data_IF_206433024045
#
_entry.id   IF_206433024045
#
_cell.length_a   1.000
_cell.length_b   1.000
_cell.length_c   1.000
_cell.angle_alpha   90.00
_cell.angle_beta   90.00
_cell.angle_gamma   90.00
#
_symmetry.space_group_name_H-M   'P 1'
#
loop_
_entity.id
_entity.type
_entity.pdbx_description
1 polymer ?
#
# COMPACT_ATOMS: atom_id res chain seq x y z
N UNK A 1 -5.18 6.62 13.28
CA UNK A 1 -5.58 7.13 14.01
C UNK A 1 -4.68 9.02 13.30
N UNK A 2 -3.81 8.89 12.82
CA UNK A 2 -2.92 10.15 12.61
C UNK A 2 -3.88 10.62 10.45
N UNK A 3 -4.01 9.22 9.81
CA UNK A 3 -4.83 10.27 8.52
C UNK A 3 -5.71 11.27 8.89
N UNK A 4 -6.36 11.31 10.15
CA UNK A 4 -7.07 12.50 10.26
C UNK A 4 -6.46 13.88 10.88
N UNK A 5 -5.03 13.72 11.55
CA UNK A 5 -4.03 14.74 11.59
C UNK A 5 -4.11 15.46 10.36
N UNK A 6 -3.38 14.61 9.14
CA UNK A 6 -2.96 15.13 7.94
C UNK A 6 -4.44 15.65 6.99
N UNK A 7 -5.36 14.88 7.36
CA UNK A 7 -6.30 15.80 6.48
C UNK A 7 -7.19 16.80 7.33
N UNK A 8 -7.69 16.48 8.52
CA UNK A 8 -8.56 17.57 9.04
C UNK A 8 -7.54 18.67 10.20
N UNK A 9 -6.42 18.05 10.07
CA UNK A 9 -5.60 19.30 11.63
C UNK A 9 -6.64 18.73 12.71
N UNK A 10 -6.76 17.34 13.23
CA UNK A 10 -7.34 17.07 14.69
C UNK A 10 -6.27 15.83 15.49
N UNK A 11 -5.88 16.08 16.50
CA UNK A 11 -5.55 15.38 17.74
C UNK A 11 -5.93 15.18 18.61
N UNK A 12 -6.54 14.15 18.55
CA UNK A 12 -6.99 13.45 19.94
C UNK A 12 -6.19 12.59 21.26
N UNK A 13 -6.23 13.44 22.14
CA UNK A 13 -5.34 13.19 23.50
C UNK A 13 -6.25 12.94 24.62
N UNK A 14 -6.44 11.68 24.75
CA UNK A 14 -7.38 11.37 26.06
C UNK A 14 -8.75 12.11 25.95
N UNK A 15 -9.22 12.33 25.20
CA UNK A 15 -10.30 12.57 25.01
C UNK A 15 -10.35 14.54 25.05
N UNK A 16 -9.08 14.90 24.87
CA UNK A 16 -8.86 16.65 24.79
C UNK A 16 -8.51 16.73 23.00
N UNK A 17 -9.63 17.54 22.19
CA UNK A 17 -9.61 17.35 20.69
C UNK A 17 -8.88 18.83 20.46
N UNK A 18 -7.84 18.96 19.77
CA UNK A 18 -6.81 19.49 19.96
C UNK A 18 -7.02 19.92 17.99
N UNK A 19 -6.96 21.15 17.35
CA UNK A 19 -7.22 21.63 16.45
C UNK A 19 -6.15 22.20 15.84
N UNK A 20 -4.79 22.03 14.72
CA UNK A 20 -4.05 22.74 14.56
C UNK A 20 -3.91 22.75 12.64
N UNK A 21 -3.48 24.36 12.23
CA UNK A 21 -3.51 24.48 11.20
C UNK A 21 -2.37 23.87 10.46
N UNK A 22 -1.92 22.92 9.30
CA UNK A 22 -0.87 22.56 8.31
C UNK A 22 -0.01 23.81 8.32
N UNK A 23 0.87 23.40 8.51
CA UNK A 23 2.41 24.26 8.64
C UNK A 23 2.71 24.90 10.11
N UNK A 24 2.15 24.85 10.75
CA UNK A 24 2.04 25.86 12.28
C UNK A 24 2.66 24.52 13.21
N UNK A 25 3.15 24.73 14.16
CA UNK A 25 3.92 24.40 15.64
C UNK A 25 2.28 24.92 16.51
N UNK A 26 1.61 23.51 16.84
CA UNK A 26 0.75 24.04 17.62
C UNK A 26 1.76 23.50 19.28
N UNK A 27 2.12 24.10 19.92
CA UNK A 27 2.14 23.95 21.75
C UNK A 27 1.11 24.56 22.46
N UNK A 28 0.75 23.48 23.41
CA UNK A 28 -0.16 23.80 23.78
C UNK A 28 -0.50 22.82 25.40
N UNK A 29 -0.78 23.21 26.43
CA UNK A 29 -0.82 22.62 28.30
C UNK A 29 -1.71 22.04 27.97
N UNK A 30 -2.75 20.78 28.55
CA UNK A 30 -3.45 20.53 29.16
C UNK A 30 -3.15 19.64 30.27
N UNK A 31 -4.77 19.57 30.94
CA UNK A 31 -4.70 19.35 32.61
C UNK A 31 -4.90 17.91 32.07
N UNK A 32 -3.97 17.01 32.58
CA UNK A 32 -3.73 14.97 32.09
C UNK A 32 -4.52 14.52 33.49
N UNK A 33 -4.53 14.69 34.59
CA UNK A 33 -4.54 14.05 35.70
C UNK A 33 -4.95 15.21 36.61
N UNK A 34 -6.26 15.32 38.06
CA UNK A 34 -6.46 16.36 38.94
C UNK A 34 -7.72 17.49 37.45
N UNK A 35 -7.58 18.51 38.08
CA UNK A 35 -8.56 19.62 37.61
C UNK A 35 -7.40 21.17 37.80
N UNK A 36 -7.96 21.87 36.66
CA UNK A 36 -7.43 23.53 37.08
C UNK A 36 -8.61 24.13 37.10
N UNK A 37 -8.85 24.91 37.50
CA UNK A 37 -10.18 26.06 37.32
C UNK A 37 -9.64 27.59 38.15
N UNK A 38 -9.52 28.16 37.27
CA UNK A 38 -9.37 29.86 37.98
C UNK A 38 -8.32 30.29 38.94
N UNK A 39 -6.91 29.16 38.56
CA UNK A 39 -5.54 29.12 39.27
C UNK A 39 -5.82 28.58 40.85
N UNK A 40 -7.04 27.62 40.79
CA UNK A 40 -6.72 26.48 41.88
C UNK A 40 -6.74 25.35 41.50
N UNK A 41 -6.30 24.39 41.69
CA UNK A 41 -6.01 22.93 41.47
C UNK A 41 -6.65 22.22 42.59
N UNK A 42 -7.22 20.87 41.65
CA UNK A 42 -7.87 20.16 42.39
C UNK A 42 -6.66 19.23 41.98
N UNK A 43 -6.72 18.07 43.20
CA UNK A 43 -6.10 16.90 42.83
C UNK A 43 -7.27 15.70 42.87
N UNK A 44 -6.15 14.85 41.61
CA UNK A 44 -6.73 13.75 40.90
C UNK A 44 -6.68 12.31 41.69
N UNK A 45 -7.43 11.35 41.70
CA UNK A 45 -6.81 10.04 42.30
C UNK A 45 -5.42 9.31 42.61
N UNK A 46 -4.89 8.95 43.22
CA UNK A 46 -3.23 8.52 43.41
C UNK A 46 -2.89 8.04 41.67
N UNK A 47 -1.85 8.32 41.38
CA UNK A 47 -1.43 8.09 40.14
C UNK A 47 0.05 7.60 40.73
N UNK A 48 0.44 6.07 40.38
CA UNK A 48 1.91 5.26 39.91
C UNK A 48 1.93 5.36 38.22
N UNK A 49 3.60 5.97 38.77
CA UNK A 49 4.34 5.58 37.27
C UNK A 49 5.72 5.76 37.78
N UNK A 50 6.43 4.45 37.17
CA UNK A 50 7.78 4.27 37.61
C UNK A 50 7.97 4.32 38.65
N UNK A 51 7.18 3.43 39.59
CA UNK A 51 7.54 2.77 40.95
C UNK A 51 7.10 3.95 42.05
N UNK A 52 6.80 5.16 41.38
CA UNK A 52 6.53 6.20 42.55
C UNK A 52 4.92 6.17 42.38
N UNK A 53 4.44 6.50 43.36
CA UNK A 53 3.42 6.92 44.00
C UNK A 53 3.04 8.28 44.54
N UNK A 54 1.92 9.33 43.38
CA UNK A 54 1.65 10.08 44.29
C UNK A 54 -0.10 10.28 44.57
N UNK A 55 -0.09 10.44 45.65
CA UNK A 55 -1.55 10.73 46.25
C UNK A 55 -2.45 11.58 45.79
N UNK A 56 -2.00 12.69 46.16
CA UNK A 56 -3.01 13.64 45.23
C UNK A 56 -2.50 14.78 43.89
N UNK A 57 -2.03 13.75 43.07
CA UNK A 57 -1.42 14.53 41.40
C UNK A 57 -2.34 15.98 41.23
N UNK A 58 -1.64 16.65 40.51
CA UNK A 58 -1.85 17.15 39.34
C UNK A 58 -1.19 17.60 38.53
N UNK A 59 -1.31 16.47 37.59
CA UNK A 59 -0.48 16.43 36.01
C UNK A 59 -1.10 17.92 34.72
N UNK A 60 -0.04 18.39 34.56
CA UNK A 60 -0.34 18.87 32.82
C UNK A 60 0.52 18.23 31.87
N UNK A 61 0.27 18.23 30.63
CA UNK A 61 0.95 17.73 29.44
C UNK A 61 1.24 18.75 28.56
N UNK A 62 2.26 19.35 28.96
CA UNK A 62 2.65 19.69 27.35
C UNK A 62 2.67 18.54 25.89
N UNK A 63 1.52 19.12 25.04
CA UNK A 63 1.57 18.67 23.46
C UNK A 63 2.06 19.37 22.69
N UNK A 64 3.12 19.33 22.07
CA UNK A 64 3.56 20.11 20.48
C UNK A 64 3.34 18.92 19.40
N UNK A 65 2.74 19.73 18.38
CA UNK A 65 2.06 18.93 17.54
C UNK A 65 2.77 20.18 15.95
N UNK A 66 3.60 19.80 15.39
CA UNK A 66 4.57 20.17 14.52
C UNK A 66 4.35 19.53 13.18
N UNK A 67 3.72 20.26 12.01
CA UNK A 67 3.69 19.77 10.52
C UNK A 67 4.34 20.45 9.83
N UNK A 68 5.02 19.99 8.90
CA UNK A 68 5.63 20.78 7.53
C UNK A 68 5.11 19.90 6.35
N UNK A 69 5.26 20.44 5.30
CA UNK A 69 4.96 19.88 3.81
C UNK A 69 6.18 20.11 3.05
N UNK A 70 6.70 19.22 2.30
CA UNK A 70 8.18 18.75 1.44
C UNK A 70 7.45 17.63 0.38
N UNK A 71 8.17 18.47 -0.90
CA UNK A 71 8.18 17.75 -2.38
C UNK A 71 9.34 17.13 -2.84
N UNK A 72 9.05 15.85 -3.08
CA UNK A 72 9.67 14.88 -2.97
C UNK A 72 9.60 13.88 -4.37
N UNK A 73 10.00 13.19 -5.33
CA UNK A 73 10.00 12.38 -6.03
C UNK A 73 9.64 11.20 -6.28
N UNK A 74 8.71 10.72 -6.71
CA UNK A 74 7.71 8.98 -6.84
C UNK A 74 8.50 8.82 -7.97
N UNK A 75 9.21 7.14 -7.58
CA UNK A 75 9.47 6.06 -8.84
C UNK A 75 8.27 5.28 -8.60
N UNK A 76 7.19 5.43 -10.09
CA UNK A 76 6.30 4.65 -10.31
C UNK A 76 6.21 3.34 -10.45
N UNK A 77 7.86 3.24 -11.26
CA UNK A 77 7.73 1.81 -11.43
C UNK A 77 8.28 0.84 -10.35
N UNK A 78 8.65 1.25 -9.40
CA UNK A 78 9.19 0.43 -7.74
C UNK A 78 8.19 0.64 -7.14
N UNK A 79 7.31 1.60 -7.17
CA UNK A 79 6.07 1.75 -6.67
C UNK A 79 6.63 2.86 -5.28
N UNK A 80 7.94 3.09 -4.97
CA UNK A 80 8.48 4.36 -4.14
C UNK A 80 8.27 5.77 -4.40
N UNK A 81 8.01 6.39 -2.75
CA UNK A 81 8.47 7.52 -2.89
C UNK A 81 9.82 8.05 -2.00
N UNK A 82 10.49 8.95 -2.43
CA UNK A 82 11.76 9.30 -2.00
C UNK A 82 11.74 9.98 -0.41
N UNK A 83 11.65 9.47 0.25
CA UNK A 83 11.70 11.19 1.49
C UNK A 83 13.02 11.09 1.87
N UNK A 84 13.04 12.61 1.95
CA UNK A 84 14.76 13.27 2.66
C UNK A 84 15.68 11.88 3.38
N UNK A 85 17.17 11.78 2.98
CA UNK A 85 18.03 11.18 3.88
C UNK A 85 17.86 9.82 3.38
N UNK A 86 17.25 9.33 1.76
CA UNK A 86 17.43 8.34 1.50
C UNK A 86 16.57 7.31 1.97
N UNK A 87 14.94 7.45 2.16
CA UNK A 87 14.15 6.68 3.00
C UNK A 87 13.49 6.22 2.32
N UNK A 88 13.17 4.98 1.55
CA UNK A 88 12.14 4.50 0.76
C UNK A 88 10.87 4.15 1.58
N UNK A 89 9.83 4.65 0.43
CA UNK A 89 8.35 4.12 1.31
C UNK A 89 7.83 3.81 0.23
N UNK A 90 6.72 2.62 0.03
CA UNK A 90 6.13 2.61 -1.11
C UNK A 90 4.61 3.37 -0.52
N UNK A 91 4.83 3.65 -2.11
CA UNK A 91 3.52 4.68 -2.69
C UNK A 91 2.05 4.45 -2.53
N UNK A 92 1.89 3.16 -3.09
CA UNK A 92 0.48 2.78 -2.72
C UNK A 92 0.08 2.79 -1.31
N UNK A 93 0.50 3.02 -0.32
CA UNK A 93 0.24 2.80 0.86
C UNK A 93 -0.33 4.23 0.92
N UNK A 94 0.29 5.34 1.08
CA UNK A 94 -0.38 6.61 1.19
C UNK A 94 0.62 7.36 2.76
N UNK A 95 0.95 6.56 3.36
CA UNK A 95 1.79 6.72 4.69
C UNK A 95 3.27 6.12 5.00
N UNK A 96 4.29 6.79 5.64
CA UNK A 96 4.74 5.85 6.16
C UNK A 96 5.62 6.77 7.53
N UNK A 97 6.29 6.02 8.23
CA UNK A 97 7.34 6.70 9.63
C UNK A 97 8.42 7.42 8.68
N UNK A 98 8.94 7.91 9.01
CA UNK A 98 10.20 8.69 8.95
C UNK A 98 10.97 9.07 10.35
N UNK A 99 12.37 8.84 10.03
CA UNK A 99 12.96 8.62 12.12
C UNK A 99 12.87 10.22 12.47
N UNK A 100 13.62 11.22 11.47
CA UNK A 100 13.42 12.99 11.68
C UNK A 100 11.97 13.40 11.78
N UNK A 101 10.89 12.72 10.63
CA UNK A 101 9.59 13.77 10.59
C UNK A 101 8.76 13.28 10.95
N UNK A 102 8.80 11.63 11.54
CA UNK A 102 7.15 11.05 12.22
C UNK A 102 6.73 10.33 11.26
N UNK A 103 5.33 10.32 11.64
CA UNK A 103 4.51 10.01 10.45
C UNK A 103 4.61 10.93 9.15
N UNK A 104 4.56 10.61 8.50
CA UNK A 104 4.59 11.26 7.00
C UNK A 104 3.32 10.59 5.93
N UNK A 105 2.42 11.48 5.35
CA UNK A 105 1.17 11.21 4.73
C UNK A 105 1.28 12.25 3.08
N UNK A 106 0.85 11.12 2.14
CA UNK A 106 0.54 12.18 0.95
C UNK A 106 -0.47 11.32 0.46
N UNK A 107 -1.17 12.26 -0.59
CA UNK A 107 -2.20 11.57 -1.61
C UNK A 107 -2.13 10.92 -2.86
N UNK A 108 -2.55 9.59 -2.97
CA UNK A 108 -1.83 8.95 -4.15
C UNK A 108 -3.33 9.15 -5.00
N UNK A 109 -2.56 9.05 -6.35
CA UNK A 109 -4.07 9.61 -7.20
C UNK A 109 -4.48 8.83 -7.27
N UNK A 110 -5.85 9.03 -7.40
CA UNK A 110 -7.45 8.18 -7.80
C UNK A 110 -7.49 8.75 -9.52
N UNK A 111 -8.24 8.00 -9.92
CA UNK A 111 -8.60 7.87 -11.40
C UNK A 111 -9.88 8.63 -11.12
N UNK A 112 -9.94 10.22 -11.80
CA UNK A 112 -11.21 10.71 -12.11
C UNK A 112 -12.08 10.33 -13.46
N UNK A 113 -13.03 10.72 -13.85
CA UNK A 113 -13.95 10.38 -14.89
C UNK A 113 -14.14 11.26 -15.86
N UNK A 114 -13.27 12.70 -15.94
CA UNK A 114 -13.30 13.48 -17.07
C UNK A 114 -12.43 13.15 -17.79
N UNK A 115 -13.34 14.06 -19.39
CA UNK A 115 -12.76 13.76 -20.42
C UNK A 115 -10.95 14.65 -20.31
N UNK A 116 -10.47 15.15 -19.86
CA UNK A 116 -9.32 16.01 -19.58
C UNK A 116 -8.43 14.56 -19.02
N UNK A 117 -8.55 13.34 -18.22
CA UNK A 117 -7.84 12.64 -18.22
C UNK A 117 -7.28 11.78 -18.93
N UNK A 118 -5.64 11.53 -19.10
CA UNK A 118 -5.13 10.84 -20.14
C UNK A 118 -5.15 9.35 -19.51
N UNK A 119 -5.92 8.69 -19.43
CA UNK A 119 -6.22 7.23 -19.15
C UNK A 119 -6.92 6.33 -20.10
N UNK A 120 -6.12 5.01 -20.07
CA UNK A 120 -6.57 4.75 -21.11
C UNK A 120 -7.21 3.11 -20.53
N UNK A 121 -8.36 2.56 -20.70
CA UNK A 121 -8.67 1.13 -20.52
C UNK A 121 -7.57 0.26 -21.33
N UNK A 122 -6.86 -0.44 -20.21
CA UNK A 122 -5.74 -1.20 -20.71
C UNK A 122 -6.33 -2.48 -21.48
N UNK A 123 -7.22 -3.06 -20.69
CA UNK A 123 -7.73 -4.18 -20.88
C UNK A 123 -8.95 -4.31 -20.55
N UNK A 124 -9.47 -5.20 -21.04
CA UNK A 124 -11.46 -5.20 -20.91
C UNK A 124 -11.67 -6.83 -21.57
N UNK A 125 -11.72 -7.37 -20.87
CA UNK A 125 -12.17 -9.19 -21.05
C UNK A 125 -12.49 -10.10 -19.62
N UNK A 126 -12.70 -11.31 -19.85
CA UNK A 126 -13.02 -11.75 -18.77
C UNK A 126 -11.27 -12.26 -17.97
N UNK A 127 -11.63 -12.31 -16.77
CA UNK A 127 -10.31 -12.65 -15.94
C UNK A 127 -11.08 -13.39 -14.78
N UNK A 128 -10.09 -14.94 -14.02
CA UNK A 128 -10.15 -15.50 -13.33
C UNK A 128 -9.50 -15.28 -11.97
N UNK A 129 -10.51 -15.07 -11.17
CA UNK A 129 -9.66 -14.66 -9.25
C UNK A 129 -9.26 -15.78 -9.01
N UNK A 130 -7.70 -16.13 -8.22
CA UNK A 130 -6.62 -16.94 -7.95
C UNK A 130 -6.27 -16.56 -6.36
N UNK A 131 -7.00 -17.46 -5.32
CA UNK A 131 -6.71 -16.33 -4.13
C UNK A 131 -5.50 -17.72 -3.59
N UNK A 132 -4.39 -17.01 -3.29
CA UNK A 132 -3.89 -17.68 -2.49
C UNK A 132 -3.21 -17.33 -0.97
N UNK A 133 -3.97 -18.64 -0.34
CA UNK A 133 -3.91 -18.53 1.19
C UNK A 133 -2.43 -19.07 2.03
N UNK A 134 -1.51 -18.77 2.32
CA UNK A 134 -0.48 -18.90 2.93
C UNK A 134 -0.57 -19.34 4.57
N UNK A 135 -1.72 -19.29 5.05
CA UNK A 135 -1.82 -18.92 6.58
C UNK A 135 -1.46 -17.90 7.16
N UNK A 136 -0.96 -16.62 7.05
CA UNK A 136 -0.64 -15.60 7.44
C UNK A 136 -1.70 -14.64 6.47
N UNK A 137 -1.40 -14.66 5.24
CA UNK A 137 -2.48 -13.42 4.78
C UNK A 137 -2.50 -14.18 3.15
N UNK A 138 -4.15 -13.81 3.10
CA UNK A 138 -4.72 -13.97 1.77
C UNK A 138 -4.57 -13.23 0.84
N UNK A 139 -3.87 -13.48 0.09
CA UNK A 139 -3.30 -13.05 -1.00
C UNK A 139 -4.37 -12.92 -2.50
N UNK A 140 -5.06 -12.26 -3.39
CA UNK A 140 -5.81 -12.38 -4.20
C UNK A 140 -4.88 -12.00 -5.56
N UNK A 141 -4.85 -12.76 -6.95
CA UNK A 141 -4.55 -12.23 -8.01
C UNK A 141 -5.75 -12.83 -9.06
N UNK A 142 -4.99 -11.84 -9.82
CA UNK A 142 -6.46 -12.04 -11.13
C UNK A 142 -5.99 -12.40 -12.59
N UNK A 143 -6.28 -12.99 -13.01
CA UNK A 143 -5.44 -14.02 -13.77
C UNK A 143 -6.19 -13.39 -15.13
N UNK A 144 -5.54 -13.19 -16.33
CA UNK A 144 -6.05 -12.61 -17.65
C UNK A 144 -5.18 -14.06 -18.41
N UNK A 145 -6.67 -14.53 -19.17
CA UNK A 145 -5.67 -15.63 -20.45
C UNK A 145 -6.75 -15.64 -21.26
N UNK A 146 -6.59 -14.85 -22.97
CA UNK A 146 -7.47 -14.46 -23.77
C UNK A 146 -6.84 -13.98 -24.81
N UNK A 147 -7.02 -15.13 -26.37
CA UNK A 147 -6.26 -14.78 -27.59
C UNK A 147 -4.65 -15.30 -27.32
N UNK A 148 -3.90 -13.97 -27.48
CA UNK A 148 -2.40 -14.04 -27.50
C UNK A 148 -2.23 -13.49 -25.59
N UNK A 149 -2.65 -13.17 -25.09
CA UNK A 149 -2.29 -11.98 -24.01
C UNK A 149 -2.59 -12.55 -22.44
N UNK A 150 -1.85 -13.46 -22.00
CA UNK A 150 -1.45 -13.73 -20.73
C UNK A 150 -0.82 -12.56 -19.56
N UNK A 151 -1.80 -12.90 -18.87
CA UNK A 151 -0.78 -11.38 -17.67
C UNK A 151 -1.68 -12.13 -16.47
N UNK A 152 -0.95 -11.67 -15.29
CA UNK A 152 -1.61 -11.88 -13.52
C UNK A 152 -1.13 -10.45 -13.01
N UNK A 153 -2.09 -9.75 -12.43
CA UNK A 153 -2.18 -8.57 -11.25
C UNK A 153 -1.79 -9.26 -10.15
N UNK A 154 -1.95 -8.48 -8.92
CA UNK A 154 -1.84 -8.70 -7.80
C UNK A 154 -3.02 -7.72 -7.03
N UNK A 155 -4.11 -8.25 -6.50
CA UNK A 155 -4.66 -7.12 -5.60
C UNK A 155 -4.38 -6.88 -4.24
N UNK A 156 -4.58 -5.51 -4.22
CA UNK A 156 -4.40 -5.00 -2.63
C UNK A 156 -5.85 -4.92 -2.32
N UNK A 157 -5.56 -5.33 -0.87
CA UNK A 157 -7.40 -5.44 -0.05
C UNK A 157 -7.81 -3.81 -0.09
N UNK A 158 -7.04 -2.95 -0.31
CA UNK A 158 -7.16 -1.48 -0.47
C UNK A 158 -8.33 -1.06 -1.80
N UNK A 159 -9.00 -0.49 -1.69
CA UNK A 159 -10.25 -0.31 -2.76
C UNK A 159 -10.36 1.44 -2.75
N UNK A 160 -10.66 1.95 -4.17
CA UNK A 160 -10.93 3.56 -4.35
C UNK A 160 -12.53 3.48 -5.04
N UNK A 161 -12.78 4.26 -5.80
CA UNK A 161 -14.32 4.80 -6.47
C UNK A 161 -13.23 5.26 -7.46
N UNK A 162 -13.35 4.47 -8.78
CA UNK A 162 -13.06 5.20 -10.26
C UNK A 162 -14.37 5.66 -10.81
N UNK A 163 -14.80 6.10 -11.41
CA UNK A 163 -16.49 6.52 -12.18
C UNK A 163 -17.62 6.28 -11.56
N UNK A 164 -17.52 5.85 -10.39
CA UNK A 164 -18.77 5.57 -9.69
C UNK A 164 -18.75 4.33 -9.22
N UNK A 165 -17.55 3.41 -9.85
CA UNK A 165 -17.23 1.72 -9.48
C UNK A 165 -15.82 1.65 -8.69
N UNK A 166 -16.38 0.41 -7.98
CA UNK A 166 -15.38 0.05 -6.82
C UNK A 166 -14.39 -0.50 -7.26
N UNK A 167 -13.20 0.05 -7.62
CA UNK A 167 -11.99 -0.47 -8.04
C UNK A 167 -10.93 -1.07 -7.18
N UNK A 168 -9.77 -1.85 -7.25
CA UNK A 168 -9.02 -2.75 -6.57
C UNK A 168 -7.53 -1.77 -7.18
N UNK A 169 -6.98 -1.30 -6.62
CA UNK A 169 -5.34 -1.25 -6.57
C UNK A 169 -4.73 -2.25 -6.51
N UNK A 170 -3.64 -2.80 -7.20
CA UNK A 170 -2.73 -3.60 -7.78
C UNK A 170 -1.75 -3.25 -7.17
N UNK A 171 -0.50 -3.92 -7.47
CA UNK A 171 0.84 -3.97 -7.21
C UNK A 171 1.58 -2.79 -8.04
N UNK A 172 1.24 -2.31 -9.24
CA UNK A 172 1.42 -0.91 -9.62
C UNK A 172 0.96 0.10 -9.16
N UNK A 173 1.40 1.30 -9.30
CA UNK A 173 -0.07 2.65 -8.52
C UNK A 173 -0.12 2.81 -9.66
N UNK A 174 -0.44 2.67 -10.99
CA UNK A 174 -0.96 3.46 -11.72
C UNK A 174 -2.16 1.94 -12.55
N UNK A 175 -1.53 1.28 -11.99
CA UNK A 175 -2.85 0.12 -12.12
C UNK A 175 -4.25 -0.21 -11.56
N UNK A 176 -5.03 -0.41 -11.64
CA UNK A 176 -6.60 -0.63 -11.30
C UNK A 176 -6.76 -2.03 -11.61
N UNK A 177 -8.06 -2.25 -10.93
CA UNK A 177 -8.63 -3.75 -11.53
C UNK A 177 -10.18 -3.33 -11.08
N UNK A 178 -11.05 -3.00 -12.19
CA UNK A 178 -12.60 -2.94 -11.99
C UNK A 178 -13.07 -3.81 -12.10
N UNK A 179 -14.10 -4.88 -11.31
CA UNK A 179 -14.95 -5.62 -11.43
C UNK A 179 -16.53 -4.68 -12.18
N UNK A 180 -16.90 -5.30 -13.52
CA UNK A 180 -17.96 -4.62 -13.68
C UNK A 180 -18.83 -6.02 -14.15
N UNK A 181 -20.16 -6.07 -13.82
CA UNK A 181 -20.99 -7.15 -14.51
C UNK A 181 -21.50 -6.86 -15.59
N UNK A 182 -21.70 -7.88 -16.30
CA UNK A 182 -21.76 -7.82 -18.02
C UNK A 182 -22.57 -6.93 -18.72
N UNK A 183 -23.82 -6.55 -18.54
CA UNK A 183 -24.80 -5.47 -18.26
C UNK A 183 -24.04 -4.15 -18.06
N UNK A 184 -23.07 -4.24 -17.56
CA UNK A 184 -22.63 -2.71 -17.08
C UNK A 184 -21.62 -1.76 -18.04
N UNK A 185 -22.09 -0.81 -18.19
CA UNK A 185 -21.47 0.49 -19.42
C UNK A 185 -20.23 1.01 -18.37
N UNK A 186 -18.68 0.69 -18.32
CA UNK A 186 -18.06 1.50 -17.56
C UNK A 186 -17.62 2.56 -18.32
N UNK A 187 -17.49 3.85 -17.69
CA UNK A 187 -17.77 5.13 -18.98
C UNK A 187 -16.20 5.71 -19.04
N UNK A 188 -15.40 4.74 -19.08
CA UNK A 188 -13.87 5.06 -19.32
C UNK A 188 -13.68 4.73 -21.25
N UNK A 189 -12.81 5.85 -21.84
CA UNK A 189 -13.23 5.30 -23.38
C UNK A 189 -11.76 4.87 -23.49
N UNK A 190 -11.12 3.82 -24.44
CA UNK A 190 -9.89 3.53 -24.79
C UNK A 190 -8.93 4.25 -25.78
N UNK A 191 -8.42 5.56 -25.06
CA UNK A 191 -7.68 6.60 -25.68
C UNK A 191 -5.70 6.15 -25.19
N UNK A 192 -5.56 5.40 -26.12
CA UNK A 192 -4.30 4.75 -25.21
C UNK A 192 -3.07 6.34 -25.93
N UNK A 193 -2.49 6.70 -25.02
CA UNK A 193 -1.67 7.47 -24.37
C UNK A 193 -0.14 7.15 -24.89
N UNK A 194 1.05 7.42 -25.33
CA UNK A 194 2.20 7.46 -24.96
C UNK A 194 2.54 6.62 -23.46
N UNK A 195 2.05 7.15 -22.43
CA UNK A 195 2.00 6.58 -20.74
C UNK A 195 1.61 5.56 -20.53
N UNK A 196 0.47 5.14 -21.60
CA UNK A 196 -0.33 4.01 -21.55
C UNK A 196 0.07 2.95 -22.06
N UNK A 197 1.36 2.95 -23.31
CA UNK A 197 2.32 2.27 -23.40
C UNK A 197 2.97 1.51 -22.88
N UNK A 198 3.85 2.49 -22.74
CA UNK A 198 5.01 1.73 -21.14
C UNK A 198 4.46 0.91 -20.01
N UNK A 199 2.77 0.93 -19.98
CA UNK A 199 2.18 0.13 -19.01
C UNK A 199 1.94 -1.09 -19.58
N UNK A 200 1.77 -1.23 -21.09
CA UNK A 200 0.90 -2.42 -21.45
C UNK A 200 2.61 -3.02 -21.72
N UNK A 201 3.45 -2.40 -21.87
CA UNK A 201 4.90 -3.06 -21.98
C UNK A 201 5.33 -3.35 -20.83
N UNK A 202 4.73 -3.19 -19.60
CA UNK A 202 4.72 -3.77 -18.15
C UNK A 202 4.20 -4.67 -17.98
N UNK A 203 2.84 -4.94 -18.29
CA UNK A 203 2.16 -6.09 -18.23
C UNK A 203 2.45 -7.38 -19.46
N UNK A 204 2.93 -6.93 -20.33
CA UNK A 204 3.69 -8.00 -21.26
C UNK A 204 4.70 -8.75 -20.90
N UNK A 205 5.87 -7.89 -19.95
CA UNK A 205 7.21 -8.00 -19.30
C UNK A 205 7.04 -9.09 -18.43
N UNK A 206 5.85 -8.78 -17.70
CA UNK A 206 5.67 -9.80 -16.59
C UNK A 206 5.07 -10.80 -17.00
N UNK A 207 4.62 -11.18 -18.45
CA UNK A 207 4.52 -13.13 -19.18
C UNK A 207 6.44 -13.32 -19.59
N UNK A 208 7.01 -12.58 -19.38
CA UNK A 208 8.44 -12.87 -19.75
C UNK A 208 9.28 -13.93 -18.91
N UNK A 209 8.87 -13.19 -17.14
CA UNK A 209 9.40 -13.70 -16.20
C UNK A 209 8.88 -15.07 -15.67
N UNK A 210 7.41 -15.09 -15.87
CA UNK A 210 6.73 -16.83 -15.34
C UNK A 210 7.00 -17.10 -16.55
N UNK A 211 7.23 -17.27 -17.84
CA UNK A 211 7.85 -18.37 -18.74
C UNK A 211 9.06 -18.71 -18.68
N UNK A 212 9.98 -16.99 -18.61
CA UNK A 212 11.70 -18.24 -18.01
C UNK A 212 11.62 -18.70 -16.75
N UNK A 213 10.83 -18.51 -15.69
CA UNK A 213 11.03 -19.48 -14.47
C UNK A 213 10.13 -20.39 -14.32
N UNK A 214 9.37 -20.78 -15.53
CA UNK A 214 8.47 -21.96 -15.83
C UNK A 214 9.67 -23.13 -16.77
N UNK A 215 10.37 -22.46 -17.72
CA UNK A 215 11.58 -23.08 -18.63
C UNK A 215 12.51 -23.30 -17.80
N UNK A 216 13.16 -22.56 -16.66
CA UNK A 216 14.41 -23.23 -16.16
C UNK A 216 14.01 -24.37 -14.88
N UNK A 217 12.42 -24.24 -14.85
CA UNK A 217 11.71 -25.79 -14.14
C UNK A 217 11.83 -27.19 -14.81
N UNK A 218 11.16 -26.57 -16.05
CA UNK A 218 11.52 -27.61 -17.05
C UNK A 218 13.08 -28.26 -17.35
N UNK A 219 13.82 -27.18 -17.83
CA UNK A 219 15.09 -27.43 -18.03
C UNK A 219 15.92 -28.39 -17.03
N UNK A 220 15.47 -28.02 -15.46
CA UNK A 220 16.05 -28.77 -14.28
C UNK A 220 15.41 -30.41 -13.97
N UNK A 221 14.17 -30.12 -14.56
CA UNK A 221 13.47 -31.32 -14.52
C UNK A 221 14.12 -32.33 -15.23
N UNK A 222 14.39 -31.84 -16.57
CA UNK A 222 14.78 -33.11 -18.08
C UNK A 222 16.35 -33.15 -17.76
N UNK A 223 17.04 -32.23 -16.89
CA UNK A 223 18.33 -32.33 -16.16
C UNK A 223 18.62 -33.79 -15.07
N UNK A 224 16.90 -34.19 -14.22
CA UNK A 224 17.23 -34.97 -13.12
C UNK A 224 16.85 -36.48 -14.08
N UNK A 225 15.81 -36.51 -15.21
CA UNK A 225 15.28 -37.25 -15.55
C UNK A 225 16.49 -38.26 -16.60
N UNK A 226 17.38 -36.79 -17.19
CA UNK A 226 18.26 -37.67 -17.66
C UNK A 226 19.82 -38.30 -16.66
N UNK A 227 19.98 -37.63 -15.99
CA UNK A 227 20.96 -38.35 -14.34
C UNK A 227 20.46 -39.80 -14.09
N UNK A 228 18.76 -39.75 -13.55
CA UNK A 228 18.16 -41.08 -13.42
C UNK A 228 18.15 -41.92 -14.25
N UNK A 229 17.98 -41.61 -15.70
CA UNK A 229 18.44 -42.66 -16.87
C UNK A 229 19.70 -43.35 -16.44
N UNK A 230 20.69 -42.57 -16.68
CA UNK A 230 21.95 -42.71 -17.03
C UNK A 230 22.30 -44.05 -15.70
N UNK A 231 21.99 -42.85 -14.22
CA UNK A 231 22.06 -44.14 -12.78
C UNK A 231 21.22 -45.66 -13.04
N UNK A 232 20.27 -45.61 -13.94
CA UNK A 232 19.49 -46.63 -13.81
C UNK A 232 19.83 -47.95 -15.02
N UNK A 233 20.86 -47.46 -15.77
CA UNK A 233 21.48 -48.34 -16.73
C UNK A 233 22.70 -48.76 -16.36
N UNK A 234 23.65 -47.67 -15.67
CA UNK A 234 24.85 -48.08 -14.86
C UNK A 234 24.41 -49.07 -14.10
N UNK A 235 22.97 -49.10 -13.31
CA UNK A 235 22.59 -50.35 -12.04
C UNK A 235 22.38 -51.53 -13.10
N UNK A 236 22.10 -51.17 -14.02
CA UNK A 236 21.51 -52.77 -15.20
C UNK A 236 22.57 -53.08 -15.36
N UNK A 237 23.80 -52.94 -15.77
CA UNK A 237 25.25 -53.27 -16.39
C UNK A 237 26.18 -53.61 -14.75
N UNK A 238 25.58 -52.64 -13.48
CA UNK A 238 26.60 -53.51 -12.64
C UNK A 238 25.68 -55.16 -12.11
N UNK A 239 24.37 -55.02 -12.51
CA UNK A 239 23.62 -56.26 -12.30
C UNK A 239 23.85 -57.73 -13.18
N UNK A 240 25.14 -57.38 -14.10
CA UNK A 240 24.97 -58.55 -15.35
C UNK A 240 26.20 -59.45 -15.00
#
# INVERSE_FOLDING_TARGET
>A
MCDNVSARGVFNYNGHILNFTKGEVLSTTIVTHGSKHDGKCSAGPPLTRDGITWYRPVRTTKITIEGSKEETTVDFEENQILLPQNVNCRYTLGECFHYSLGNVFWRTSVPECNDKAERAIIFKGHATSVERDDGVMKTTYIHVSQDDIEFQLQLISKTTNICGFKSYYTEHPKLFVTFVDDETYFPLSKKISDKSADLMLYINSKIVMVSRNTHLQFDRLYASFQLDRCVMEQKILDNY
#
